data_IF_653266133759
#
_entry.id   IF_653266133759
#
_cell.length_a   1.000
_cell.length_b   1.000
_cell.length_c   1.000
_cell.angle_alpha   90.00
_cell.angle_beta   90.00
_cell.angle_gamma   90.00
#
_symmetry.space_group_name_H-M   'P 1'
#
loop_
_entity.id
_entity.type
_entity.pdbx_description
1 polymer ?
#
# COMPACT_ATOMS: atom_id res chain seq x y z
N UNK A 1 -6.37 6.76 3.30
CA UNK A 1 -6.09 4.88 3.96
C UNK A 1 -7.06 3.95 2.18
N UNK A 2 -5.93 3.10 2.04
CA UNK A 2 -6.93 2.75 0.92
C UNK A 2 -6.54 1.81 0.99
N UNK A 3 -7.07 0.44 -0.18
CA UNK A 3 -6.56 -1.19 0.01
C UNK A 3 -6.30 -0.98 -1.27
N UNK A 4 -5.59 -2.42 -1.82
CA UNK A 4 -5.54 -2.96 -2.62
C UNK A 4 -5.82 -4.10 -3.45
N UNK A 5 -6.91 -4.42 -3.81
CA UNK A 5 -7.68 -5.33 -3.87
C UNK A 5 -7.60 -5.81 -5.00
N UNK A 6 -6.98 -7.18 -6.10
CA UNK A 6 -7.22 -7.52 -7.63
C UNK A 6 -6.13 -6.47 -8.39
N UNK A 7 -5.47 -5.66 -7.71
CA UNK A 7 -4.76 -4.87 -8.61
C UNK A 7 -6.06 -3.42 -8.52
N UNK A 8 -7.17 -3.27 -7.93
CA UNK A 8 -8.02 -1.74 -8.04
C UNK A 8 -7.38 -0.95 -6.93
N UNK A 9 -7.64 -0.12 -6.68
CA UNK A 9 -7.40 0.74 -5.44
C UNK A 9 -8.65 0.95 -4.67
N UNK A 10 -9.34 0.94 -3.63
CA UNK A 10 -10.03 1.40 -3.28
C UNK A 10 -10.27 2.11 -1.49
N UNK A 11 -10.51 3.49 -1.37
CA UNK A 11 -10.97 4.31 -0.40
C UNK A 11 -11.52 3.41 0.68
N UNK A 12 -10.83 3.63 1.51
CA UNK A 12 -11.05 2.66 2.99
C UNK A 12 -11.81 3.97 4.34
N UNK A 13 -11.68 4.83 3.47
CA UNK A 13 -12.85 6.03 4.47
C UNK A 13 -14.08 6.47 3.57
N UNK A 14 -14.36 5.63 2.98
CA UNK A 14 -15.63 6.28 2.06
C UNK A 14 -16.23 4.85 2.26
N UNK A 15 -17.31 5.03 3.00
CA UNK A 15 -18.52 4.03 3.05
C UNK A 15 -18.71 2.97 1.94
N UNK A 16 -18.95 2.07 1.75
CA UNK A 16 -19.23 1.15 0.84
C UNK A 16 -21.04 1.53 0.55
N UNK A 17 -21.55 1.81 -0.40
CA UNK A 17 -22.82 2.03 -0.44
C UNK A 17 -23.59 0.91 -1.29
N UNK A 18 -24.26 0.23 -0.90
CA UNK A 18 -25.09 -1.18 -0.78
C UNK A 18 -26.21 -0.47 -2.26
N UNK A 19 -26.05 -1.44 -3.29
CA UNK A 19 -26.58 -1.85 -4.61
C UNK A 19 -25.52 -1.07 -5.55
N UNK A 20 -24.43 -0.13 -5.44
CA UNK A 20 -23.66 0.15 -6.00
C UNK A 20 -22.14 -0.16 -6.77
N UNK A 21 -21.95 -0.49 -7.79
CA UNK A 21 -20.98 -0.89 -8.06
C UNK A 21 -19.16 -0.41 -7.34
N UNK A 22 -18.74 -1.37 -7.10
CA UNK A 22 -16.96 -0.71 -6.41
C UNK A 22 -16.46 0.67 -7.00
N UNK A 23 -16.57 1.46 -6.83
CA UNK A 23 -15.79 2.98 -7.06
C UNK A 23 -13.74 2.62 -6.61
N UNK A 24 -13.36 2.34 -8.26
CA UNK A 24 -11.72 2.21 -8.32
C UNK A 24 -11.10 3.77 -8.52
N UNK A 25 -10.22 4.06 -7.54
CA UNK A 25 -9.49 4.83 -7.63
C UNK A 25 -8.25 5.08 -8.31
N UNK A 26 -8.12 5.80 -9.79
CA UNK A 26 -7.01 6.29 -10.32
C UNK A 26 -5.46 6.17 -9.76
N UNK A 27 -4.50 5.85 -10.61
CA UNK A 27 -3.21 6.26 -10.47
C UNK A 27 -3.19 7.27 -10.49
N UNK A 28 -2.11 7.94 -10.39
CA UNK A 28 -1.54 8.99 -11.10
C UNK A 28 0.02 9.46 -10.75
N UNK A 29 0.71 10.12 -11.82
CA UNK A 29 2.46 10.16 -11.27
C UNK A 29 2.38 12.02 -11.30
N UNK A 30 2.99 12.16 -9.83
CA UNK A 30 3.62 13.39 -10.38
C UNK A 30 5.20 13.42 -10.59
N UNK A 31 5.53 14.56 -11.52
CA UNK A 31 7.19 14.64 -11.40
C UNK A 31 7.84 14.84 -9.94
N UNK A 32 7.19 15.43 -8.85
CA UNK A 32 8.11 15.95 -7.20
C UNK A 32 7.47 14.75 -6.46
N UNK A 33 6.50 14.57 -6.55
CA UNK A 33 6.08 13.46 -5.50
C UNK A 33 5.91 11.75 -5.72
N UNK A 34 6.40 11.59 -6.86
CA UNK A 34 6.13 10.30 -7.77
C UNK A 34 4.72 9.84 -7.52
N UNK A 35 4.54 8.38 -7.49
CA UNK A 35 2.67 7.99 -7.62
C UNK A 35 2.28 7.94 -6.99
N UNK A 36 0.72 8.49 -7.09
CA UNK A 36 -0.02 8.93 -5.94
C UNK A 36 -1.48 8.40 -6.68
N UNK A 37 -2.15 8.17 -5.27
CA UNK A 37 -4.00 7.92 -5.80
C UNK A 37 -4.93 9.09 -5.84
N UNK A 38 -4.91 9.04 -7.39
CA UNK A 38 -5.94 10.45 -7.48
C UNK A 38 -7.57 10.41 -6.12
N UNK A 39 -8.20 11.45 -5.78
CA UNK A 39 -9.57 11.48 -5.53
C UNK A 39 -9.03 10.66 -4.20
N UNK A 40 -8.41 10.33 -3.20
CA UNK A 40 -8.37 9.95 -2.23
C UNK A 40 -8.77 10.66 -1.24
N UNK A 41 -9.31 9.97 0.13
CA UNK A 41 -10.00 11.19 0.99
C UNK A 41 -8.40 11.17 2.15
N UNK A 42 -8.34 12.28 2.58
CA UNK A 42 -7.46 13.43 2.96
C UNK A 42 -8.29 13.78 4.35
N UNK A 43 -8.00 13.30 5.45
CA UNK A 43 -8.75 14.06 6.46
C UNK A 43 -7.81 14.58 7.43
N UNK A 44 -8.16 16.09 8.05
CA UNK A 44 -7.38 16.55 8.89
C UNK A 44 -7.56 15.91 10.31
N UNK A 45 -6.34 15.61 11.51
CA UNK A 45 -6.77 15.10 12.43
C UNK A 45 -5.86 15.58 13.41
N UNK A 46 -6.45 15.98 14.86
CA UNK A 46 -5.59 16.58 15.83
C UNK A 46 -5.15 15.97 16.76
N UNK A 47 -5.39 14.71 17.25
CA UNK A 47 -4.84 13.80 17.70
C UNK A 47 -4.91 12.21 17.90
N UNK A 48 -4.30 11.66 18.55
CA UNK A 48 -3.88 9.91 18.36
C UNK A 48 -5.27 9.38 18.21
N UNK A 49 -6.57 9.73 19.18
CA UNK A 49 -7.49 8.99 19.03
C UNK A 49 -8.52 9.22 17.78
N UNK A 50 -8.09 10.51 17.62
CA UNK A 50 -8.84 10.74 15.84
C UNK A 50 -8.48 9.99 14.69
N UNK A 51 -6.64 9.27 15.09
CA UNK A 51 -6.12 8.77 14.27
C UNK A 51 -6.47 7.41 14.08
N UNK A 52 -6.81 6.23 15.38
CA UNK A 52 -6.96 5.65 16.27
C UNK A 52 -8.28 5.31 15.14
N UNK A 53 -9.14 6.39 15.52
CA UNK A 53 -10.92 6.00 14.64
C UNK A 53 -10.88 5.92 13.32
N UNK A 54 -10.25 6.72 12.63
CA UNK A 54 -10.17 6.51 11.16
C UNK A 54 -10.01 5.07 10.79
N UNK A 55 -8.64 4.45 11.39
CA UNK A 55 -7.53 3.11 11.38
C UNK A 55 -9.20 2.12 11.13
N UNK A 56 -9.47 2.39 12.75
CA UNK A 56 -10.74 1.16 13.23
C UNK A 56 -11.70 1.63 12.02
N UNK A 57 -12.14 2.54 11.19
CA UNK A 57 -13.47 2.73 10.46
C UNK A 57 -12.85 2.24 8.99
N UNK A 58 -11.99 2.06 8.98
CA UNK A 58 -11.58 1.96 7.74
C UNK A 58 -10.95 0.47 7.66
N UNK A 59 -10.61 -0.27 9.01
CA UNK A 59 -10.49 -1.44 8.93
C UNK A 59 -12.04 -2.50 8.69
N UNK A 60 -12.72 -1.61 9.64
CA UNK A 60 -14.24 -2.17 9.64
C UNK A 60 -15.14 -1.50 8.27
N UNK A 61 -13.93 -1.17 7.07
CA UNK A 61 -15.00 -1.15 5.79
C UNK A 61 -14.20 -2.22 5.31
N UNK A 62 -13.05 -2.59 5.42
CA UNK A 62 -12.70 -3.53 4.36
C UNK A 62 -12.89 -4.76 4.55
N UNK A 63 -13.37 -5.18 6.20
CA UNK A 63 -14.13 -6.47 6.70
C UNK A 63 -15.18 -6.77 5.91
N UNK A 64 -16.40 -5.24 6.48
CA UNK A 64 -17.48 -5.01 5.40
C UNK A 64 -17.78 -5.76 3.82
N UNK A 65 -16.78 -5.31 3.38
CA UNK A 65 -16.91 -5.53 1.52
C UNK A 65 -16.86 -7.01 1.93
N UNK A 66 -16.19 -7.80 3.16
CA UNK A 66 -15.97 -9.37 2.64
C UNK A 66 -17.59 -10.19 3.09
N UNK A 67 -18.40 -9.58 2.55
CA UNK A 67 -19.50 -10.61 3.39
C UNK A 67 -19.76 -12.17 2.69
N UNK A 68 -20.18 -12.88 4.31
CA UNK A 68 -20.64 -13.96 4.27
C UNK A 68 -19.81 -15.06 3.91
N UNK A 69 -18.49 -15.14 2.89
CA UNK A 69 -17.84 -16.12 2.45
C UNK A 69 -16.91 -16.40 2.25
N UNK A 70 -15.99 -14.93 2.49
CA UNK A 70 -14.60 -14.86 2.38
C UNK A 70 -13.61 -14.18 3.29
N UNK A 71 -12.76 -14.39 3.96
CA UNK A 71 -12.05 -13.84 4.40
C UNK A 71 -11.13 -12.29 3.65
N UNK A 72 -11.72 -11.89 3.36
CA UNK A 72 -11.04 -10.60 2.56
C UNK A 72 -9.39 -9.80 3.08
N UNK A 73 -9.77 -10.06 4.34
CA UNK A 73 -8.51 -8.72 4.94
C UNK A 73 -7.29 -9.63 4.82
N UNK A 74 -7.27 -11.31 4.37
CA UNK A 74 -6.19 -11.51 4.41
C UNK A 74 -6.03 -11.79 2.61
N UNK A 75 -6.42 -10.89 1.85
CA UNK A 75 -6.54 -10.85 0.31
C UNK A 75 -6.11 -9.56 -0.21
N UNK A 76 -6.60 -8.71 0.69
CA UNK A 76 -6.26 -7.00 0.19
C UNK A 76 -5.02 -6.78 0.87
N UNK A 77 -4.02 -6.06 0.14
CA UNK A 77 -2.90 -5.08 1.18
C UNK A 77 -3.91 -3.74 1.37
N UNK A 78 -3.90 -3.37 2.72
CA UNK A 78 -3.84 -2.02 3.53
C UNK A 78 -2.97 -1.04 3.26
N UNK A 79 -2.92 0.34 2.67
CA UNK A 79 -1.92 1.54 3.03
C UNK A 79 -2.67 2.75 4.20
N UNK A 80 -2.29 2.56 5.13
CA UNK A 80 -2.65 4.23 6.26
C UNK A 80 -1.10 4.83 6.00
N UNK A 81 -1.67 5.91 5.56
CA UNK A 81 -0.89 6.63 5.39
C UNK A 81 -0.99 8.18 6.49
N UNK A 82 0.00 8.68 6.93
CA UNK A 82 -0.16 9.48 8.17
C UNK A 82 1.17 10.67 7.52
N UNK A 83 -0.22 11.94 7.82
CA UNK A 83 1.07 13.15 6.49
C UNK A 83 1.25 13.81 7.77
N UNK A 84 2.56 14.77 8.10
CA UNK A 84 2.61 15.67 8.88
C UNK A 84 3.31 16.74 8.23
N UNK A 85 2.60 18.05 8.45
CA UNK A 85 3.34 19.16 7.83
C UNK A 85 3.69 19.87 9.14
N UNK A 86 4.84 20.45 9.12
CA UNK A 86 5.57 21.68 10.05
C UNK A 86 5.97 22.31 9.49
N UNK A 87 5.23 23.69 9.75
CA UNK A 87 5.51 25.30 9.57
C UNK A 87 6.70 26.02 10.72
N UNK A 88 7.85 26.22 10.29
CA UNK A 88 8.69 26.89 11.19
C UNK A 88 8.57 28.22 10.46
N UNK A 89 8.13 29.17 11.12
CA UNK A 89 9.01 30.76 10.73
C UNK A 89 9.83 30.75 11.99
N UNK A 90 11.16 31.33 11.39
CA UNK A 90 12.64 31.79 11.82
C UNK A 90 12.28 33.29 11.76
N UNK A 91 11.82 33.99 12.96
CA UNK A 91 11.45 35.34 13.30
C UNK A 91 13.67 36.04 13.51
N UNK A 92 14.23 35.36 13.08
CA UNK A 92 15.51 36.14 13.03
C UNK A 92 15.69 36.28 11.13
N UNK A 93 15.72 35.22 10.56
CA UNK A 93 15.66 35.62 9.07
C UNK A 93 14.21 36.21 8.14
N UNK A 94 13.12 36.11 8.90
CA UNK A 94 11.92 36.33 8.32
C UNK A 94 11.24 35.57 7.31
N UNK A 95 12.11 33.89 7.69
CA UNK A 95 12.17 32.54 6.32
C UNK A 95 10.83 32.00 7.23
N UNK A 96 10.02 31.75 6.36
CA UNK A 96 9.35 30.74 7.25
C UNK A 96 9.32 29.13 5.58
N UNK A 97 10.04 27.88 6.52
CA UNK A 97 9.92 27.00 6.22
C UNK A 97 8.93 25.97 6.17
N UNK A 98 8.25 25.05 5.36
CA UNK A 98 7.99 24.12 5.80
C UNK A 98 8.22 22.83 5.12
N UNK A 99 7.75 21.95 6.54
CA UNK A 99 8.38 20.39 6.46
C UNK A 99 7.47 19.46 6.30
N UNK A 100 7.33 18.84 4.98
CA UNK A 100 6.42 18.16 5.02
C UNK A 100 6.89 16.39 5.12
N UNK A 101 6.65 15.15 5.82
CA UNK A 101 6.74 13.99 6.08
C UNK A 101 5.80 12.94 6.03
N UNK A 102 5.68 12.03 5.50
CA UNK A 102 5.07 10.74 5.35
C UNK A 102 4.88 9.55 6.09
N UNK A 103 4.83 8.73 7.14
CA UNK A 103 4.16 7.86 8.09
C UNK A 103 3.63 6.68 6.81
N UNK A 104 3.94 5.82 6.58
CA UNK A 104 2.86 4.47 5.92
C UNK A 104 3.29 2.99 6.93
N UNK A 105 1.56 2.95 7.13
CA UNK A 105 1.61 1.46 7.98
C UNK A 105 1.11 0.90 6.58
N UNK A 106 1.75 -0.04 6.06
CA UNK A 106 1.79 -0.86 5.16
C UNK A 106 1.09 -2.62 5.81
N UNK A 107 -0.58 -2.71 5.64
CA UNK A 107 -0.11 -4.38 5.75
C UNK A 107 -0.51 -5.06 4.73
N UNK A 108 0.33 -5.80 4.34
CA UNK A 108 0.12 -6.91 3.11
C UNK A 108 -0.39 -8.29 3.73
N UNK A 109 -1.03 -8.12 2.05
CA UNK A 109 -1.92 -9.84 2.17
C UNK A 109 -0.88 -10.88 2.60
N UNK A 110 -1.76 -12.32 2.95
CA UNK A 110 -1.14 -13.65 2.59
C UNK A 110 -0.28 -13.59 1.91
N UNK A 111 0.88 -14.43 2.16
CA UNK A 111 1.45 -14.65 0.91
C UNK A 111 1.73 -16.12 0.27
N UNK A 112 0.48 -16.89 1.12
CA UNK A 112 0.39 -17.88 0.58
C UNK A 112 -0.14 -18.32 -0.92
N UNK A 113 0.75 -19.45 -1.18
CA UNK A 113 0.28 -19.97 -3.12
C UNK A 113 -0.68 -20.26 -3.34
N UNK A 114 -1.26 -19.93 -4.19
CA UNK A 114 -2.54 -20.51 -4.56
C UNK A 114 -2.69 -21.61 -4.68
N UNK A 115 -1.99 -22.27 -5.16
CA UNK A 115 -1.73 -23.70 -5.03
C UNK A 115 -2.50 -24.70 -4.26
N UNK A 116 -2.51 -24.37 -2.68
CA UNK A 116 -2.89 -25.13 -1.83
C UNK A 116 -4.32 -24.92 -1.74
N UNK A 117 -5.35 -24.19 -2.51
CA UNK A 117 -6.99 -23.86 -2.71
C UNK A 117 -7.02 -24.26 -4.18
N UNK A 118 -8.35 -24.95 -4.07
CA UNK A 118 -9.38 -25.89 -5.17
C UNK A 118 -9.62 -24.81 -5.75
N UNK A 119 -9.28 -23.37 -5.89
CA UNK A 119 -9.76 -22.66 -6.15
C UNK A 119 -10.00 -22.49 -7.41
N UNK A 120 -11.25 -22.59 -8.42
CA UNK A 120 -11.52 -22.80 -9.71
C UNK A 120 -11.95 -21.21 -10.20
N UNK A 121 -11.86 -20.81 -11.40
CA UNK A 121 -12.59 -19.65 -11.81
C UNK A 121 -12.08 -18.48 -11.44
N UNK A 122 -12.96 -17.42 -10.92
CA UNK A 122 -12.71 -16.12 -10.33
C UNK A 122 -11.96 -15.69 -9.04
N UNK A 123 -11.97 -16.82 -8.75
CA UNK A 123 -11.15 -17.19 -7.25
C UNK A 123 -9.38 -17.14 -7.71
N UNK A 124 -9.51 -18.06 -8.49
CA UNK A 124 -7.89 -18.46 -8.90
C UNK A 124 -7.21 -16.99 -9.54
N UNK A 125 -8.34 -16.42 -10.32
CA UNK A 125 -7.69 -15.40 -10.74
C UNK A 125 -7.30 -14.02 -9.79
N UNK A 126 -8.16 -13.64 -9.13
CA UNK A 126 -7.67 -13.32 -7.44
C UNK A 126 -6.77 -13.50 -6.91
N UNK A 127 -6.54 -14.51 -6.41
CA UNK A 127 -5.39 -15.13 -5.75
C UNK A 127 -4.11 -15.31 -6.33
N UNK A 128 -4.35 -15.30 -7.73
CA UNK A 128 -3.37 -14.70 -9.02
C UNK A 128 -2.79 -13.73 -7.98
N UNK A 129 -3.79 -12.61 -8.51
CA UNK A 129 -3.58 -11.02 -8.67
C UNK A 129 -2.86 -10.32 -7.13
N UNK A 130 -3.05 -11.02 -5.87
CA UNK A 130 -2.96 -10.92 -4.95
C UNK A 130 -1.42 -11.77 -4.70
N UNK A 131 -0.96 -12.63 -5.19
CA UNK A 131 0.31 -12.90 -5.58
C UNK A 131 1.16 -12.99 -6.60
N UNK A 132 0.72 -11.63 -7.12
CA UNK A 132 1.06 -10.63 -8.19
C UNK A 132 2.21 -9.33 -7.46
N UNK A 133 1.28 -8.68 -6.83
CA UNK A 133 1.75 -8.14 -6.03
C UNK A 133 2.81 -8.41 -4.65
N UNK A 134 2.65 -9.63 -4.15
CA UNK A 134 4.09 -9.82 -3.64
C UNK A 134 5.09 -10.05 -4.34
N UNK A 135 4.67 -11.03 -5.18
CA UNK A 135 5.82 -11.95 -6.27
C UNK A 135 6.24 -10.31 -6.80
N UNK A 136 5.99 -9.52 -7.42
CA UNK A 136 6.47 -8.03 -7.76
C UNK A 136 6.91 -7.61 -6.77
N UNK A 137 6.93 -7.48 -5.78
CA UNK A 137 7.50 -6.67 -4.29
C UNK A 137 9.27 -7.44 -3.99
N UNK A 138 8.81 -8.65 -4.00
CA UNK A 138 10.46 -9.29 -4.07
C UNK A 138 10.91 -9.64 -4.67
N UNK A 139 11.24 -9.54 -6.54
CA UNK A 139 11.37 -8.97 -7.42
C UNK A 139 11.83 -7.43 -7.86
N UNK A 140 11.29 -6.74 -7.07
CA UNK A 140 11.52 -5.16 -6.37
C UNK A 140 12.89 -5.27 -5.59
N UNK A 141 12.65 -5.60 -4.19
CA UNK A 141 14.13 -5.66 -3.48
C UNK A 141 14.78 -6.34 -4.22
N UNK A 142 14.76 -7.55 -4.60
CA UNK A 142 15.79 -8.19 -5.34
C UNK A 142 16.37 -7.32 -6.21
N UNK A 143 15.77 -6.57 -7.51
CA UNK A 143 16.40 -5.65 -8.04
C UNK A 143 17.43 -4.57 -7.36
N UNK A 144 16.59 -3.97 -6.51
CA UNK A 144 17.52 -3.23 -5.28
C UNK A 144 18.89 -3.47 -5.22
N UNK A 145 18.47 -4.68 -4.34
CA UNK A 145 19.57 -5.10 -3.82
C UNK A 145 20.97 -5.49 -4.53
N UNK A 146 20.22 -6.42 -5.63
CA UNK A 146 21.66 -6.70 -6.95
C UNK A 146 21.98 -5.22 -7.27
N UNK A 147 21.32 -4.13 -7.77
CA UNK A 147 22.38 -3.07 -8.40
C UNK A 147 23.01 -2.35 -7.32
N UNK A 148 22.74 -2.47 -5.93
CA UNK A 148 23.82 -1.94 -4.47
C UNK A 148 25.25 -3.20 -4.83
N UNK A 149 25.14 -4.04 -4.89
CA UNK A 149 26.28 -5.23 -4.45
C UNK A 149 26.93 -5.20 -6.11
N UNK A 150 26.49 -4.71 -6.81
CA UNK A 150 27.24 -5.37 -7.93
C UNK A 150 28.23 -3.93 -8.92
N UNK A 151 27.68 -2.79 -8.48
CA UNK A 151 28.67 -1.59 -8.86
C UNK A 151 27.78 -1.02 -10.12
N UNK A 152 27.06 -2.11 -11.19
CA UNK A 152 26.97 -2.24 -12.24
C UNK A 152 26.36 -1.45 -12.60
N UNK A 153 26.35 -0.16 -13.91
CA UNK A 153 25.99 0.19 -14.76
C UNK A 153 25.07 -0.17 -15.42
N UNK A 154 24.49 -1.40 -15.30
CA UNK A 154 23.54 -1.71 -16.40
C UNK A 154 22.84 -1.78 -15.61
N UNK A 155 21.35 -0.92 -16.03
CA UNK A 155 19.95 -0.07 -15.93
C UNK A 155 18.67 -1.09 -16.05
N UNK A 156 19.09 -1.94 -14.93
CA UNK A 156 18.36 -2.99 -14.87
C UNK A 156 16.58 -2.43 -14.29
N UNK A 157 15.77 -2.24 -15.09
CA UNK A 157 14.33 -1.59 -14.80
C UNK A 157 13.94 -2.21 -13.56
N UNK A 158 14.01 -1.53 -12.17
CA UNK A 158 13.16 -1.91 -11.46
C UNK A 158 12.03 -2.17 -11.62
N UNK A 159 11.16 -3.52 -11.36
CA UNK A 159 9.87 -3.30 -12.20
C UNK A 159 8.68 -3.13 -11.12
N UNK A 160 9.18 -1.71 -10.52
CA UNK A 160 8.01 -1.04 -9.39
C UNK A 160 6.47 -0.66 -10.09
N UNK A 161 5.95 -0.82 -11.78
CA UNK A 161 5.15 -1.05 -12.70
C UNK A 161 4.35 -2.16 -12.48
N UNK A 162 4.68 -3.47 -12.35
CA UNK A 162 4.23 -4.58 -12.47
C UNK A 162 2.78 -4.66 -11.76
N UNK A 163 2.94 -3.81 -10.42
CA UNK A 163 1.53 -4.05 -9.73
C UNK A 163 1.50 -2.75 -9.19
N UNK A 164 0.53 -2.52 -8.98
CA UNK A 164 -0.08 -1.63 -8.33
C UNK A 164 0.25 -0.75 -7.15
N UNK A 165 0.54 -1.75 -6.31
CA UNK A 165 1.31 -1.55 -4.91
C UNK A 165 2.71 -1.32 -4.87
N UNK A 166 3.37 -2.10 -5.49
CA UNK A 166 4.91 -1.91 -5.84
C UNK A 166 5.22 -0.60 -6.51
N UNK A 167 4.05 0.00 -7.06
CA UNK A 167 4.52 1.38 -8.40
C UNK A 167 4.13 2.79 -6.75
N UNK A 168 2.74 2.03 -6.06
CA UNK A 168 2.41 3.26 -4.73
C UNK A 168 3.73 3.28 -3.99
N UNK A 169 4.51 2.15 -3.65
CA UNK A 169 5.33 1.93 -2.58
C UNK A 169 6.66 2.24 -3.49
N UNK A 170 7.21 2.70 -4.25
CA UNK A 170 8.32 3.26 -5.64
C UNK A 170 9.27 4.07 -4.18
N UNK A 171 8.84 5.04 -3.88
CA UNK A 171 9.76 5.82 -2.65
C UNK A 171 9.86 5.27 -1.90
N UNK A 172 8.98 4.29 -0.65
CA UNK A 172 8.71 3.94 0.23
C UNK A 172 10.02 2.76 0.04
N UNK A 173 10.17 2.02 -0.68
CA UNK A 173 11.26 1.35 -1.19
C UNK A 173 12.38 1.37 -1.80
N UNK A 174 12.79 2.59 -2.79
CA UNK A 174 13.76 2.87 -3.53
C UNK A 174 14.21 4.11 -3.53
N UNK A 175 13.17 5.11 -2.66
CA UNK A 175 13.40 6.03 -2.79
C UNK A 175 14.24 6.89 -0.91
N UNK A 176 13.25 7.83 -1.11
CA UNK A 176 13.21 9.17 0.31
C UNK A 176 12.69 8.41 1.05
N UNK A 177 12.73 7.20 1.33
CA UNK A 177 11.72 6.58 2.59
C UNK A 177 12.82 5.77 3.72
N UNK A 178 13.03 5.95 4.95
CA UNK A 178 13.49 5.06 5.95
C UNK A 178 12.49 3.67 5.94
N UNK A 179 12.52 2.71 5.80
CA UNK A 179 11.72 1.80 5.34
C UNK A 179 11.99 0.66 6.30
N UNK A 180 11.13 -0.12 7.23
CA UNK A 180 11.35 -1.15 8.12
C UNK A 180 10.37 -2.83 7.80
N UNK A 181 10.39 -3.45 7.71
CA UNK A 181 10.16 -4.84 7.27
C UNK A 181 9.69 -5.47 8.68
N UNK A 182 8.75 -6.27 8.98
CA UNK A 182 8.33 -7.26 9.81
C UNK A 182 7.70 -8.36 8.78
N UNK A 183 8.85 -9.23 9.11
CA UNK A 183 8.71 -10.63 8.71
C UNK A 183 7.95 -11.56 10.02
N UNK A 184 6.41 -11.85 9.21
CA UNK A 184 5.52 -12.68 10.15
C UNK A 184 5.51 -13.81 9.81
N UNK A 185 6.90 -15.31 10.32
CA UNK A 185 6.93 -16.29 9.94
C UNK A 185 6.28 -17.42 10.91
N UNK A 186 5.46 -18.28 10.19
CA UNK A 186 4.98 -19.48 10.64
C UNK A 186 5.69 -20.35 11.34
N UNK A 187 5.55 -20.99 12.27
CA UNK A 187 6.73 -22.30 12.47
C UNK A 187 6.56 -23.66 12.06
N UNK A 188 5.04 -23.53 11.10
CA UNK A 188 4.92 -24.74 10.45
C UNK A 188 4.79 -24.67 8.67
N UNK A 189 5.42 -25.68 8.38
CA UNK A 189 5.50 -25.54 6.67
C UNK A 189 3.58 -26.26 6.46
N UNK A 190 3.58 -25.21 5.63
CA UNK A 190 1.80 -25.53 4.56
C UNK A 190 2.51 -26.26 3.53
N UNK A 191 2.40 -27.71 3.41
CA UNK A 191 2.77 -28.67 2.55
C UNK A 191 1.25 -27.92 1.03
#
# INVERSE_FOLDING_TARGET
YFEVYNEHVRDLLVPVVPNKPPYYLKIRESPTEGPYVKDLTEVPVRSINEILRYMKNGDDSRTTASTKMNDTSSRSHAVFTIMLKQIHNDMETDETTERSSRIRLVDLAGSERAKATEATGARLREGSNINKSLTTLGRVIGALADAKQKGRKRKDVVPYRDSILTWLLKDSLGGNSKTAMIACIAPSDYE
#
